data_IF_205038970791
#
_entry.id   IF_205038970791
#
_cell.length_a   1.000
_cell.length_b   1.000
_cell.length_c   1.000
_cell.angle_alpha   90.00
_cell.angle_beta   90.00
_cell.angle_gamma   90.00
#
_symmetry.space_group_name_H-M   'P 1'
#
loop_
_entity.id
_entity.type
_entity.pdbx_description
1 polymer ?
#
# COMPACT_ATOMS: atom_id res chain seq x y z
N UNK A 1 24.98 19.14 -30.96
CA UNK A 1 25.36 18.17 -29.30
C UNK A 1 23.88 18.39 -28.83
N UNK A 2 22.87 17.04 -28.69
CA UNK A 2 21.71 17.24 -28.65
C UNK A 2 21.19 16.96 -26.83
N UNK A 3 20.77 18.07 -26.32
CA UNK A 3 20.33 17.41 -24.80
C UNK A 3 19.69 16.30 -24.64
N UNK A 4 19.22 15.02 -23.66
CA UNK A 4 19.00 14.07 -23.52
C UNK A 4 17.08 14.92 -22.88
N UNK A 5 16.17 14.37 -23.43
CA UNK A 5 14.77 14.52 -23.34
C UNK A 5 14.72 13.84 -21.45
N UNK A 6 14.67 14.91 -20.76
CA UNK A 6 14.11 14.88 -19.71
C UNK A 6 12.57 14.93 -19.30
N UNK A 7 12.17 14.04 -19.52
CA UNK A 7 10.79 13.55 -19.19
C UNK A 7 10.29 12.29 -18.79
N UNK A 8 11.27 12.28 -16.99
CA UNK A 8 10.75 11.71 -16.12
C UNK A 8 9.95 12.48 -15.38
N UNK A 9 8.44 12.31 -15.00
CA UNK A 9 7.34 12.52 -14.30
C UNK A 9 8.17 12.77 -12.84
N UNK A 10 8.67 13.65 -12.86
CA UNK A 10 9.04 13.88 -11.42
C UNK A 10 7.42 14.22 -10.22
N UNK A 11 7.55 12.93 -9.42
CA UNK A 11 6.17 12.88 -8.62
C UNK A 11 6.15 14.72 -7.85
N UNK A 12 4.97 14.82 -7.66
CA UNK A 12 4.76 16.37 -6.99
C UNK A 12 5.74 15.77 -5.70
N UNK A 13 6.30 17.15 -5.23
CA UNK A 13 7.07 17.13 -4.04
C UNK A 13 6.01 17.94 -2.85
N UNK A 14 6.42 18.21 -1.83
CA UNK A 14 5.62 18.24 -0.98
C UNK A 14 4.98 19.91 -0.94
N UNK A 15 5.77 20.54 -2.09
CA UNK A 15 5.94 22.00 -2.98
C UNK A 15 4.15 22.31 -3.05
N UNK A 16 3.55 23.07 -1.95
CA UNK A 16 2.04 23.50 -1.91
C UNK A 16 1.25 23.79 -3.23
N UNK A 17 0.14 23.22 -3.83
CA UNK A 17 -0.28 23.70 -4.98
C UNK A 17 -0.39 24.92 -5.56
N UNK A 18 -0.17 25.79 -6.42
CA UNK A 18 -0.72 26.98 -6.89
C UNK A 18 -1.83 26.98 -7.04
N UNK A 19 -3.32 26.84 -6.18
CA UNK A 19 -4.35 26.94 -6.36
C UNK A 19 -4.91 26.72 -4.57
N UNK A 20 -6.13 27.72 -4.84
CA UNK A 20 -6.63 28.06 -3.51
C UNK A 20 -7.65 27.10 -2.79
N UNK A 21 -7.71 25.69 -3.51
CA UNK A 21 -8.00 24.90 -3.12
C UNK A 21 -7.67 23.20 -2.84
N UNK A 22 -6.41 23.07 -3.05
CA UNK A 22 -5.49 22.05 -2.91
C UNK A 22 -5.04 21.81 -1.47
N UNK A 23 -4.86 20.81 -1.30
CA UNK A 23 -5.09 20.64 0.51
C UNK A 23 -3.33 20.20 0.27
N UNK A 24 -2.22 21.20 0.49
CA UNK A 24 -0.94 20.53 0.74
C UNK A 24 -0.29 19.32 1.54
N UNK A 25 0.66 18.63 0.44
CA UNK A 25 1.00 17.04 1.52
C UNK A 25 1.39 17.25 2.54
N UNK A 26 2.20 18.46 2.94
CA UNK A 26 2.45 18.95 4.47
C UNK A 26 1.09 18.74 5.83
N UNK A 27 -0.32 19.28 4.65
CA UNK A 27 -1.21 19.25 5.54
C UNK A 27 -2.29 18.19 6.13
N UNK A 28 -1.79 17.01 5.05
CA UNK A 28 -2.23 16.12 4.76
C UNK A 28 -1.53 15.07 5.62
N UNK A 29 0.13 15.33 5.92
CA UNK A 29 1.04 14.63 7.09
C UNK A 29 0.36 15.06 8.39
N UNK A 30 0.20 16.42 8.33
CA UNK A 30 -0.12 16.81 10.12
C UNK A 30 -1.20 16.19 10.32
N UNK A 31 -2.63 16.43 9.36
CA UNK A 31 -3.55 15.62 9.68
C UNK A 31 -3.35 13.97 9.76
N UNK A 32 -2.80 13.16 9.31
CA UNK A 32 -2.57 11.79 9.59
C UNK A 32 -2.14 12.00 11.13
N UNK A 33 -0.66 12.72 11.24
CA UNK A 33 -0.34 12.83 12.71
C UNK A 33 -1.54 13.24 13.73
N UNK A 34 -2.19 14.09 13.29
CA UNK A 34 -3.39 14.40 14.16
C UNK A 34 -4.08 13.37 14.72
N UNK A 35 -4.49 12.30 13.47
CA UNK A 35 -5.42 11.43 13.43
C UNK A 35 -4.70 10.27 14.62
N UNK A 36 -3.68 10.06 14.56
CA UNK A 36 -2.53 9.02 15.62
C UNK A 36 -2.78 9.47 17.14
N UNK A 37 -2.29 10.91 17.13
CA UNK A 37 -2.83 11.45 18.37
C UNK A 37 -3.92 11.54 19.03
N UNK A 38 -4.57 11.75 18.24
CA UNK A 38 -6.41 12.63 18.67
C UNK A 38 -7.04 11.35 18.95
N UNK A 39 -7.41 11.01 17.72
CA UNK A 39 -9.37 9.88 17.12
C UNK A 39 -8.35 8.52 17.57
N UNK A 40 -7.27 8.11 18.42
CA UNK A 40 -6.67 6.43 18.70
C UNK A 40 -6.59 6.59 19.89
N UNK A 41 -6.41 7.54 20.79
CA UNK A 41 -6.32 7.59 22.35
C UNK A 41 -7.54 7.65 23.01
N UNK A 42 -7.48 6.43 23.79
CA UNK A 42 -9.10 6.56 24.65
C UNK A 42 -10.34 6.68 24.57
N UNK A 43 -10.57 7.31 23.88
CA UNK A 43 -11.95 7.86 23.12
C UNK A 43 -12.77 6.86 22.01
N UNK A 44 -13.06 5.74 22.47
CA UNK A 44 -13.42 4.97 21.70
C UNK A 44 -15.06 5.67 20.81
N UNK A 45 -15.86 6.57 20.74
CA UNK A 45 -16.01 7.10 20.77
C UNK A 45 -16.12 8.02 19.16
N UNK A 46 -14.80 8.16 18.71
CA UNK A 46 -14.10 8.84 17.67
C UNK A 46 -14.25 7.79 16.48
N UNK A 47 -14.78 6.41 16.66
CA UNK A 47 -15.20 5.30 15.38
C UNK A 47 -16.75 5.39 15.24
N UNK A 48 -17.40 6.64 15.35
CA UNK A 48 -18.63 6.45 14.70
C UNK A 48 -18.87 6.54 13.31
N UNK A 49 -18.12 6.75 12.56
CA UNK A 49 -18.54 6.98 11.15
C UNK A 49 -17.71 5.61 10.76
N UNK A 50 -17.86 4.67 10.32
CA UNK A 50 -17.11 3.76 9.40
C UNK A 50 -16.92 3.72 7.76
N UNK A 51 -18.17 4.88 7.67
CA UNK A 51 -17.66 4.99 6.22
C UNK A 51 -16.62 5.92 5.74
N UNK A 52 -16.39 6.96 6.70
CA UNK A 52 -15.23 7.98 6.53
C UNK A 52 -14.03 6.93 6.63
N UNK A 53 -14.13 6.00 7.13
CA UNK A 53 -12.76 5.10 7.69
C UNK A 53 -12.50 4.09 6.45
N UNK A 54 -13.53 3.32 6.30
CA UNK A 54 -13.24 2.88 4.47
C UNK A 54 -13.06 3.87 3.39
N UNK A 55 -13.43 4.82 3.40
CA UNK A 55 -12.97 5.54 2.57
C UNK A 55 -11.29 6.09 2.33
N UNK A 56 -11.18 6.68 3.92
CA UNK A 56 -9.43 7.19 3.98
C UNK A 56 -8.61 5.97 4.03
N UNK A 57 -9.23 4.76 4.47
CA UNK A 57 -8.40 3.65 3.81
C UNK A 57 -7.71 3.45 2.48
N UNK A 58 -9.73 3.30 1.80
CA UNK A 58 -9.38 3.53 0.41
C UNK A 58 -8.21 3.96 -0.57
N UNK A 59 -8.63 5.16 0.01
CA UNK A 59 -8.08 6.71 -0.41
C UNK A 59 -6.08 6.02 -0.43
N UNK A 60 -6.20 6.13 1.33
CA UNK A 60 -4.27 5.56 1.22
C UNK A 60 -3.88 4.47 0.40
N UNK A 61 -4.50 3.66 0.56
CA UNK A 61 -4.57 1.97 -0.22
C UNK A 61 -4.02 2.56 -1.34
N UNK A 62 -4.79 3.17 -2.28
CA UNK A 62 -4.81 3.68 -3.59
C UNK A 62 -3.65 5.14 -4.16
N UNK A 63 -3.52 5.80 -3.04
CA UNK A 63 -2.41 6.53 -3.01
C UNK A 63 -1.27 6.96 -3.17
N UNK A 64 -0.98 6.02 -1.78
CA UNK A 64 0.01 5.86 -1.31
C UNK A 64 0.85 4.78 -1.20
N UNK A 65 0.23 3.68 -1.00
CA UNK A 65 0.56 2.44 -1.05
C UNK A 65 0.63 2.05 -2.67
N UNK A 66 -0.54 1.95 -3.27
CA UNK A 66 0.04 1.73 -4.50
C UNK A 66 0.93 2.46 -5.74
N UNK A 67 1.54 3.83 -5.30
CA UNK A 67 2.58 4.32 -5.73
C UNK A 67 3.96 4.53 -4.69
N UNK A 68 4.27 3.30 -4.33
CA UNK A 68 5.55 3.67 -3.25
C UNK A 68 6.34 3.26 -4.91
N UNK A 69 7.45 3.79 -5.07
CA UNK A 69 8.54 3.48 -5.78
C UNK A 69 9.05 2.69 -5.18
N UNK A 70 9.40 1.96 -6.33
CA UNK A 70 10.79 0.91 -6.28
C UNK A 70 12.03 1.71 -6.33
N UNK A 71 13.01 0.72 -5.61
CA UNK A 71 14.48 1.72 -5.30
C UNK A 71 15.14 1.86 -7.14
N UNK A 72 15.57 2.94 -7.27
CA UNK A 72 15.86 2.87 -8.15
C UNK A 72 17.30 4.61 -7.66
N UNK A 73 18.46 4.09 -8.30
CA UNK A 73 19.66 5.13 -8.00
C UNK A 73 18.76 6.44 -8.14
N UNK A 74 18.05 6.86 -9.15
CA UNK A 74 17.18 8.32 -9.24
C UNK A 74 16.42 9.13 -8.17
N UNK A 75 15.77 7.53 -7.85
CA UNK A 75 14.83 8.08 -6.34
C UNK A 75 15.34 7.78 -5.27
N UNK A 76 16.24 7.95 -4.97
CA UNK A 76 17.07 7.62 -3.59
C UNK A 76 16.78 9.26 -3.19
N UNK A 77 17.30 10.52 -3.55
CA UNK A 77 17.20 11.69 -3.25
C UNK A 77 15.47 12.40 -3.20
N UNK A 78 14.50 12.14 -4.26
CA UNK A 78 13.14 12.56 -3.78
C UNK A 78 12.28 11.64 -2.94
N UNK A 79 12.36 10.74 -2.72
CA UNK A 79 11.88 9.98 -2.05
C UNK A 79 11.50 9.71 -0.38
N UNK A 80 12.36 10.45 0.30
CA UNK A 80 12.11 10.92 1.51
C UNK A 80 10.55 11.31 2.32
N UNK A 81 10.06 12.51 1.54
CA UNK A 81 8.80 12.59 1.39
C UNK A 81 7.90 11.26 1.17
N UNK A 82 7.96 10.59 0.34
CA UNK A 82 7.02 9.23 0.45
C UNK A 82 7.21 8.38 1.17
N UNK A 83 8.46 8.37 1.34
CA UNK A 83 8.90 6.95 2.97
C UNK A 83 8.01 7.43 4.21
N UNK A 84 8.63 9.02 4.42
CA UNK A 84 7.96 9.68 5.75
C UNK A 84 6.46 9.28 5.57
N UNK A 85 5.87 9.91 4.45
CA UNK A 85 3.89 9.99 4.30
C UNK A 85 3.64 8.38 4.23
N UNK A 86 4.46 7.20 3.96
CA UNK A 86 3.95 5.83 3.56
C UNK A 86 3.71 5.47 5.41
N UNK A 87 4.88 5.97 5.99
CA UNK A 87 5.72 5.34 7.77
C UNK A 87 4.26 5.73 8.24
N UNK A 88 4.04 7.06 7.99
CA UNK A 88 2.94 7.79 8.92
C UNK A 88 1.63 7.17 8.66
N UNK A 89 1.32 7.06 7.63
CA UNK A 89 -0.14 6.11 6.96
C UNK A 89 -0.15 4.64 7.35
N UNK A 90 0.82 3.94 7.69
CA UNK A 90 1.38 2.56 7.68
C UNK A 90 0.82 2.56 9.26
N UNK A 91 0.98 3.54 10.11
CA UNK A 91 0.83 3.77 11.25
C UNK A 91 -0.91 4.10 11.81
N UNK A 92 -1.48 4.96 11.03
CA UNK A 92 -2.58 5.48 10.50
C UNK A 92 -3.53 4.11 10.83
N UNK A 93 -3.20 2.97 9.61
CA UNK A 93 -3.65 1.65 9.02
C UNK A 93 -3.90 0.46 10.59
N UNK A 94 -2.18 0.28 11.01
CA UNK A 94 -2.18 -0.33 12.23
C UNK A 94 -3.20 0.16 13.21
N UNK A 95 -3.37 0.92 13.51
CA UNK A 95 -4.13 1.32 14.62
C UNK A 95 -5.82 1.30 14.67
N UNK A 96 -6.15 1.70 13.14
CA UNK A 96 -7.35 1.55 12.81
C UNK A 96 -7.76 0.11 12.53
N UNK A 97 -7.32 -0.69 12.46
CA UNK A 97 -6.90 -2.06 12.09
C UNK A 97 -7.05 -3.11 13.61
N UNK A 98 -6.15 -2.17 14.55
CA UNK A 98 -6.84 -3.13 15.80
C UNK A 98 -7.77 -2.50 16.83
N UNK A 99 -8.02 -1.22 16.51
CA UNK A 99 -9.20 -0.50 17.30
C UNK A 99 -10.54 -0.39 16.59
N UNK A 100 -10.58 -0.53 15.67
CA UNK A 100 -11.85 -0.49 14.66
C UNK A 100 -12.27 -1.55 13.69
N UNK A 101 -11.96 -2.68 14.33
CA UNK A 101 -12.49 -4.00 14.11
C UNK A 101 -13.75 -4.57 13.29
N UNK A 102 -14.38 -3.18 13.20
CA UNK A 102 -15.85 -3.17 12.35
C UNK A 102 -15.53 -2.72 10.87
N UNK A 103 -14.35 -2.10 10.62
CA UNK A 103 -14.33 -1.69 9.09
C UNK A 103 -14.06 -2.49 8.51
N UNK A 104 -13.36 -3.59 8.23
CA UNK A 104 -13.15 -4.39 7.45
C UNK A 104 -14.65 -5.15 6.95
N UNK A 105 -14.91 -5.43 8.22
CA UNK A 105 -16.91 -5.76 7.54
C UNK A 105 -17.47 -5.81 6.92
N UNK A 106 -17.79 -6.40 6.24
CA UNK A 106 -18.66 -6.45 5.01
C UNK A 106 -17.82 -5.83 3.81
N UNK A 107 -16.60 -5.55 4.09
CA UNK A 107 -15.93 -4.79 3.14
C UNK A 107 -15.22 -5.67 2.44
N UNK A 108 -15.22 -6.54 1.59
CA UNK A 108 -15.04 -7.72 0.93
C UNK A 108 -13.67 -6.54 -0.21
N UNK A 109 -14.69 -6.28 -1.23
CA UNK A 109 -13.25 -5.74 -2.28
C UNK A 109 -12.39 -4.33 -1.46
N UNK A 110 -12.61 -3.56 -0.50
CA UNK A 110 -11.07 -2.66 -0.06
C UNK A 110 -10.65 -3.41 0.83
N UNK A 111 -10.96 -5.44 1.30
CA UNK A 111 -9.90 -6.49 1.89
C UNK A 111 -9.20 -6.31 0.89
N UNK A 112 -9.76 -7.10 -0.55
CA UNK A 112 -8.84 -7.59 -1.31
C UNK A 112 -7.93 -6.52 -1.70
N UNK A 113 -8.25 -5.31 -2.56
CA UNK A 113 -7.78 -3.99 -2.69
C UNK A 113 -6.40 -3.89 -1.77
N UNK A 114 -6.54 -3.78 -0.60
CA UNK A 114 -6.21 -3.38 0.87
C UNK A 114 -4.37 -4.54 0.84
N UNK A 115 -4.92 -5.77 0.39
CA UNK A 115 -4.29 -6.82 0.71
C UNK A 115 -3.07 -6.22 -0.61
N UNK A 116 -3.41 -6.50 -1.64
CA UNK A 116 -2.87 -6.61 -2.91
C UNK A 116 -2.05 -5.18 -3.10
N UNK A 117 -2.66 -4.29 -2.61
CA UNK A 117 -1.51 -2.77 -2.56
C UNK A 117 -1.26 -2.79 -1.26
N UNK A 118 -0.86 -3.52 0.05
CA UNK A 118 0.15 -3.93 0.99
C UNK A 118 0.83 -4.61 0.63
N UNK A 119 0.89 -5.83 -0.26
CA UNK A 119 1.75 -6.81 -0.55
C UNK A 119 2.63 -6.45 -2.06
N UNK A 120 2.39 -5.20 -2.79
CA UNK A 120 2.91 -4.69 -3.72
C UNK A 120 4.01 -3.67 -2.76
N UNK A 121 3.50 -2.84 -1.61
CA UNK A 121 4.26 -2.20 -0.80
C UNK A 121 5.80 -2.71 -0.54
N UNK A 122 5.46 -4.23 0.13
CA UNK A 122 6.27 -5.17 1.03
C UNK A 122 7.52 -5.56 -0.71
N UNK A 123 6.92 -5.85 -1.54
CA UNK A 123 7.75 -5.93 -2.82
C UNK A 123 8.91 -5.09 -2.98
N UNK A 124 7.96 -3.66 -3.20
CA UNK A 124 8.76 -2.14 -3.56
C UNK A 124 9.67 -1.95 -2.38
N UNK A 125 9.47 -1.87 -1.03
CA UNK A 125 9.91 -1.85 0.32
C UNK A 125 11.26 -2.06 0.09
N UNK A 126 11.09 -4.00 0.05
CA UNK A 126 12.25 -4.99 -0.12
C UNK A 126 13.58 -3.98 -1.25
N UNK A 127 13.13 -3.91 -1.83
CA UNK A 127 13.86 -3.16 -3.42
C UNK A 127 14.94 -2.03 -2.36
N UNK A 128 14.50 -1.59 -1.71
CA UNK A 128 14.96 -0.45 -0.86
C UNK A 128 16.04 -1.26 0.28
N UNK A 129 15.99 -2.16 0.61
CA UNK A 129 16.91 -2.78 1.64
C UNK A 129 18.08 -3.68 1.11
N UNK A 130 18.08 -3.71 -0.26
CA UNK A 130 19.27 -4.19 -1.46
C UNK A 130 20.04 -2.77 -0.85
N UNK A 131 19.30 -1.76 -0.98
CA UNK A 131 20.32 -0.48 -1.63
C UNK A 131 21.21 0.66 -0.57
N UNK A 132 20.66 0.04 0.84
CA UNK A 132 20.84 0.42 2.03
C UNK A 132 22.60 0.42 2.25
N UNK A 133 23.22 1.83 2.67
CA UNK A 133 24.42 2.17 2.80
C UNK A 133 23.93 2.46 4.46
N UNK A 134 25.03 2.01 5.30
CA UNK A 134 24.62 2.40 7.01
C UNK A 134 24.81 3.62 7.46
N UNK A 135 24.47 4.56 6.42
CA UNK A 135 24.59 6.07 7.12
C UNK A 135 23.49 6.72 7.12
N UNK A 136 22.33 6.32 7.13
CA UNK A 136 20.91 7.10 6.68
C UNK A 136 20.64 7.61 8.19
N UNK A 137 19.55 8.38 8.89
CA UNK A 137 19.50 8.81 10.07
C UNK A 137 17.99 7.74 10.23
N UNK A 138 17.94 7.17 11.95
CA UNK A 138 16.80 5.88 12.26
C UNK A 138 15.52 6.53 11.86
N UNK A 139 14.79 7.57 11.90
CA UNK A 139 13.44 7.56 11.61
C UNK A 139 13.10 7.82 10.31
N UNK A 140 13.83 7.13 9.01
CA UNK A 140 13.23 7.01 7.61
C UNK A 140 13.77 5.53 7.20
N UNK A 141 14.15 4.59 7.87
CA UNK A 141 14.42 3.49 7.28
C UNK A 141 13.41 2.38 6.79
N UNK A 142 13.90 2.40 5.13
CA UNK A 142 12.66 1.28 4.49
C UNK A 142 12.59 0.30 4.98
N UNK A 143 13.21 -0.17 5.57
CA UNK A 143 13.51 -1.82 6.59
C UNK A 143 11.87 -1.57 7.46
N UNK A 144 11.70 -0.35 7.95
CA UNK A 144 10.42 -0.39 8.79
C UNK A 144 9.15 -0.41 8.11
N UNK A 145 9.44 0.16 6.83
CA UNK A 145 8.10 0.14 6.15
C UNK A 145 7.38 -1.48 5.67
N UNK A 146 8.79 -2.08 5.36
CA UNK A 146 8.65 -3.39 4.53
C UNK A 146 7.58 -3.99 6.26
N UNK A 147 8.71 -3.92 7.07
CA UNK A 147 8.09 -4.70 8.45
C UNK A 147 6.74 -4.07 8.69
N UNK A 148 6.50 -3.13 9.18
CA UNK A 148 4.80 -2.47 9.37
C UNK A 148 4.10 -2.96 8.08
N UNK A 149 4.26 -3.14 6.60
CA UNK A 149 3.46 -3.55 5.78
C UNK A 149 3.22 -5.14 6.35
N UNK A 150 3.95 -5.66 5.96
CA UNK A 150 3.88 -7.34 6.46
C UNK A 150 2.91 -7.54 7.59
N UNK A 151 3.28 -6.74 8.68
CA UNK A 151 2.64 -6.98 10.03
C UNK A 151 1.65 -7.02 10.08
N UNK A 152 0.70 -5.87 9.40
CA UNK A 152 -0.33 -5.13 9.06
C UNK A 152 -1.13 -6.53 8.30
N UNK A 153 -0.49 -7.03 7.48
CA UNK A 153 -1.00 -8.28 6.58
C UNK A 153 -1.23 -9.11 7.30
N UNK A 154 -0.21 -9.53 8.39
CA UNK A 154 -0.67 -10.72 8.76
C UNK A 154 -1.49 -10.70 9.62
N UNK A 155 -1.64 -9.43 10.83
CA UNK A 155 -2.88 -9.08 11.55
C UNK A 155 -4.24 -9.29 10.90
N UNK A 156 -4.40 -8.73 9.78
CA UNK A 156 -5.58 -8.36 8.74
C UNK A 156 -5.82 -9.74 8.34
N UNK A 157 -5.13 -11.01 8.04
CA UNK A 157 -5.30 -12.12 8.06
C UNK A 157 -5.64 -12.94 9.17
N UNK A 158 -4.83 -12.49 10.47
CA UNK A 158 -5.56 -13.35 11.54
C UNK A 158 -6.58 -12.61 12.17
N UNK A 159 -7.33 -11.66 12.02
CA UNK A 159 -8.05 -10.86 12.26
C UNK A 159 -9.28 -11.80 11.05
N UNK A 160 -9.38 -11.58 10.37
CA UNK A 160 -10.43 -12.76 9.04
C UNK A 160 -10.47 -13.91 9.32
N UNK A 161 -9.71 -14.68 9.94
CA UNK A 161 -9.52 -16.03 10.43
C UNK A 161 -10.39 -16.32 11.47
N UNK A 162 -9.80 -15.37 13.18
CA UNK A 162 -10.04 -15.23 14.23
C UNK A 162 -11.53 -14.43 15.07
N UNK A 163 -12.10 -14.53 13.77
CA UNK A 163 -13.33 -13.64 13.65
C UNK A 163 -13.96 -13.79 15.17
N UNK A 164 -14.15 -12.31 15.68
CA UNK A 164 -14.74 -12.94 17.15
C UNK A 164 -16.07 -12.62 16.94
N UNK A 165 -16.93 -12.75 15.95
CA UNK A 165 -17.94 -11.85 15.55
C UNK A 165 -19.09 -13.12 16.36
N UNK A 166 -20.12 -12.75 17.03
CA UNK A 166 -21.26 -13.84 17.85
C UNK A 166 -21.96 -14.37 16.53
N UNK A 167 -22.12 -13.99 15.28
CA UNK A 167 -22.72 -14.35 14.26
C UNK A 167 -21.85 -15.24 13.41
N UNK A 168 -22.37 -16.39 13.27
CA UNK A 168 -21.75 -17.34 12.60
C UNK A 168 -21.55 -16.94 10.59
N UNK A 169 -22.83 -16.31 10.48
CA UNK A 169 -22.67 -16.05 8.98
C UNK A 169 -21.81 -15.46 8.33
N UNK A 170 -20.79 -14.19 9.05
CA UNK A 170 -20.18 -13.22 9.17
C UNK A 170 -19.09 -13.71 9.39
N UNK A 171 -18.51 -14.53 11.02
CA UNK A 171 -17.60 -15.15 10.70
C UNK A 171 -17.22 -16.31 9.39
N UNK A 172 -18.28 -16.50 9.01
CA UNK A 172 -17.90 -17.69 7.94
C UNK A 172 -17.45 -16.83 6.69
N UNK A 173 -18.26 -15.97 6.30
CA UNK A 173 -17.53 -14.81 4.89
C UNK A 173 -16.62 -14.67 5.32
N UNK A 174 -15.92 -13.98 6.18
CA UNK A 174 -14.90 -13.26 6.76
C UNK A 174 -13.52 -14.51 6.47
N UNK A 175 -13.77 -16.16 6.87
CA UNK A 175 -12.78 -16.83 6.72
C UNK A 175 -12.45 -17.47 5.44
N UNK A 176 -13.76 -17.43 4.71
CA UNK A 176 -14.09 -17.81 3.19
C UNK A 176 -13.27 -16.56 2.28
N UNK A 177 -13.47 -14.85 2.93
CA UNK A 177 -12.82 -14.29 2.36
C UNK A 177 -10.94 -14.33 2.29
N UNK A 178 -10.91 -14.65 3.97
CA UNK A 178 -9.45 -14.76 4.22
C UNK A 178 -8.54 -16.07 3.86
N UNK A 179 -8.72 -17.03 3.28
CA UNK A 179 -8.79 -18.64 2.51
C UNK A 179 -8.60 -18.53 1.28
N UNK A 180 -9.76 -17.23 0.39
CA UNK A 180 -9.57 -16.53 -0.93
C UNK A 180 -8.38 -15.68 -1.35
N UNK A 181 -7.78 -15.12 -0.32
CA UNK A 181 -7.31 -14.05 0.04
C UNK A 181 -5.46 -15.00 -0.21
N UNK A 182 -5.28 -15.98 0.42
CA UNK A 182 -4.15 -17.11 0.97
C UNK A 182 -4.35 -17.87 -0.60
N UNK A 183 -5.17 -18.84 -0.78
CA UNK A 183 -5.31 -18.97 -2.06
C UNK A 183 -4.92 -18.35 -3.66
N UNK A 184 -5.56 -17.44 -3.40
CA UNK A 184 -5.13 -16.67 -4.92
C UNK A 184 -3.45 -16.36 -4.62
N UNK A 185 -3.06 -16.13 -3.55
CA UNK A 185 -1.14 -15.76 -3.22
C UNK A 185 -0.69 -17.05 -3.74
N UNK A 186 -0.89 -18.05 -3.10
CA UNK A 186 -0.81 -19.91 -3.62
C UNK A 186 -0.75 -20.44 -5.27
N UNK A 187 -1.88 -19.57 -5.85
CA UNK A 187 -2.11 -19.61 -7.30
C UNK A 187 -0.68 -18.55 -8.41
N UNK A 188 -1.00 -17.86 -7.37
CA UNK A 188 0.14 -16.45 -8.23
C UNK A 188 1.31 -17.24 -8.02
N UNK A 189 1.95 -17.91 -6.98
CA UNK A 189 3.36 -17.97 -6.91
C UNK A 189 3.18 -19.34 -7.87
N UNK A 190 2.43 -20.51 -7.49
CA UNK A 190 2.62 -21.73 -8.78
C UNK A 190 2.24 -20.82 -9.79
N UNK A 191 1.77 -19.98 -10.23
CA UNK A 191 1.66 -19.62 -12.17
C UNK A 191 2.97 -18.99 -12.28
N UNK A 192 3.62 -18.50 -11.12
CA UNK A 192 5.01 -17.60 -11.31
C UNK A 192 6.26 -19.23 -11.48
N UNK A 193 5.97 -20.14 -10.82
CA UNK A 193 6.72 -21.41 -10.75
C UNK A 193 6.66 -22.28 -12.06
N UNK A 194 5.52 -22.57 -12.01
CA UNK A 194 5.65 -22.92 -13.64
C UNK A 194 5.38 -22.67 -14.56
N UNK A 195 5.17 -21.00 -15.25
CA UNK A 195 5.07 -20.38 -15.85
C UNK A 195 6.33 -20.73 -16.63
N UNK A 196 6.40 -20.55 -18.00
CA UNK A 196 7.65 -20.44 -19.19
C UNK A 196 8.55 -19.55 -18.52
N UNK A 197 9.81 -19.11 -18.59
CA UNK A 197 10.50 -17.81 -18.78
C UNK A 197 10.54 -16.62 -19.10
N UNK A 198 9.30 -16.15 -19.32
CA UNK A 198 8.63 -15.27 -19.95
C UNK A 198 9.62 -14.18 -19.73
N UNK A 199 10.12 -13.24 -20.60
CA UNK A 199 10.99 -11.46 -20.47
C UNK A 199 9.90 -10.90 -19.28
N UNK A 200 11.00 -10.65 -18.75
CA UNK A 200 10.46 -9.24 -17.59
C UNK A 200 10.35 -8.05 -18.20
N UNK A 201 9.29 -7.17 -17.91
CA UNK A 201 9.04 -7.10 -16.53
C UNK A 201 7.56 -7.92 -16.81
N UNK A 202 7.25 -8.42 -15.72
CA UNK A 202 5.68 -9.35 -15.47
C UNK A 202 5.02 -8.02 -15.09
N UNK A 203 3.60 -8.18 -15.46
CA UNK A 203 2.92 -7.26 -15.01
C UNK A 203 1.58 -8.36 -13.95
N UNK A 204 1.47 -8.14 -13.19
CA UNK A 204 0.92 -8.70 -12.26
C UNK A 204 -0.86 -8.80 -11.34
N UNK A 205 -1.46 -9.43 -11.92
CA UNK A 205 -2.93 -8.95 -11.37
C UNK A 205 -3.29 -9.71 -10.48
N UNK A 206 -3.57 -9.80 -9.65
CA UNK A 206 -4.41 -10.45 -8.64
C UNK A 206 -5.98 -10.37 -8.88
N UNK A 207 -7.12 -11.68 -8.68
CA UNK A 207 -8.02 -12.05 -8.68
C UNK A 207 -8.53 -11.94 -10.12
N UNK A 208 -7.45 -11.64 -11.09
CA UNK A 208 -7.71 -11.77 -12.64
C UNK A 208 -7.22 -13.37 -13.50
N UNK A 209 -7.65 -13.65 -14.35
CA UNK A 209 -6.96 -14.46 -15.41
C UNK A 209 -6.96 -14.19 -16.42
N UNK A 210 -5.90 -14.46 -17.29
CA UNK A 210 -4.21 -14.75 -16.70
C UNK A 210 -3.84 -13.65 -15.61
N UNK A 211 -3.38 -14.29 -14.43
CA UNK A 211 -2.70 -13.73 -13.93
C UNK A 211 -1.34 -13.15 -13.85
N UNK A 212 -0.89 -13.36 -14.60
CA UNK A 212 0.47 -13.13 -14.97
C UNK A 212 0.04 -12.37 -16.92
N UNK A 213 1.11 -11.31 -17.07
CA UNK A 213 0.81 -10.79 -18.57
C UNK A 213 2.44 -10.10 -18.77
N UNK A 214 2.91 -10.41 -19.96
CA UNK A 214 4.07 -9.59 -20.40
C UNK A 214 3.64 -8.22 -20.21
N UNK A 215 4.45 -7.53 -19.43
CA UNK A 215 4.07 -6.01 -19.55
C UNK A 215 4.40 -5.63 -20.94
N UNK A 216 3.34 -4.83 -21.73
CA UNK A 216 3.08 -4.38 -22.96
C UNK A 216 4.96 -3.13 -23.34
N UNK A 217 5.42 -3.78 -23.83
CA UNK A 217 6.64 -3.36 -24.25
C UNK A 217 5.65 -1.57 -24.62
N UNK A 218 5.60 -0.92 -24.36
CA UNK A 218 5.19 0.45 -24.55
C UNK A 218 6.33 1.02 -25.84
N UNK A 219 5.92 0.68 -26.88
CA UNK A 219 6.45 0.77 -27.88
C UNK A 219 7.10 2.75 -28.28
N UNK A 220 8.33 2.43 -28.54
CA UNK A 220 8.90 3.96 -28.61
C UNK A 220 8.04 4.29 -29.87
N UNK A 221 7.13 5.14 -29.42
CA UNK A 221 6.26 5.74 -30.47
C UNK A 221 7.43 6.76 -31.14
N UNK A 222 7.55 6.41 -32.47
CA UNK A 222 7.75 7.02 -33.75
C UNK A 222 7.52 8.63 -33.81
N UNK A 223 8.29 9.22 -33.49
CA UNK A 223 8.45 11.09 -34.32
C UNK A 223 7.73 10.77 -35.01
N UNK A 224 6.56 11.79 -35.46
CA UNK A 224 5.77 12.51 -36.56
C UNK A 224 6.90 13.76 -36.87
#
# INVERSE_FOLDING_TARGET
MSDPPSSGLVPPTFQTPHGKAAVSPKQFLEFLYSLITQSLGDDVNAIHDKASWVLMISGLSEQVYGYFPYFTPATRGTSNERITLTHVSLEVLDQASHKIKSVYHGEEDLVKKLFVRLLGLCVSAESWLEAGDDSLPDHSDPSTIYSKATNILVYMLCQLLSSPFRNEISATTQRVLAHGLLWESLDLVHDILSGPQDPFPLDVQFFSVPRLRTAATHGADTPV
#
